data_IF_831927388454
#
_entry.id   IF_831927388454
#
_cell.length_a   1.000
_cell.length_b   1.000
_cell.length_c   1.000
_cell.angle_alpha   90.00
_cell.angle_beta   90.00
_cell.angle_gamma   90.00
#
_symmetry.space_group_name_H-M   'P 1'
#
loop_
_entity.id
_entity.type
_entity.pdbx_description
1 polymer ?
#
# COMPACT_ATOMS: atom_id res chain seq x y z
N UNK A 1 -11.05 32.19 -7.10
CA UNK A 1 -11.01 31.20 -6.65
C UNK A 1 -9.79 30.95 -6.05
N UNK A 2 -10.19 30.07 -4.57
CA UNK A 2 -9.78 29.64 -3.49
C UNK A 2 -8.82 28.39 -3.30
N UNK A 3 -7.81 28.71 -3.91
CA UNK A 3 -6.56 27.29 -3.53
C UNK A 3 -6.37 27.22 -1.67
N UNK A 4 -7.54 25.81 -1.79
CA UNK A 4 -6.81 25.83 0.02
C UNK A 4 -5.23 25.15 0.29
N UNK A 5 -4.25 25.38 0.89
CA UNK A 5 -3.47 24.14 0.89
C UNK A 5 -3.69 23.26 1.66
N UNK A 6 -2.96 22.18 1.13
CA UNK A 6 -3.49 20.70 1.33
C UNK A 6 -3.62 19.98 3.15
N UNK A 7 -3.55 21.01 4.23
CA UNK A 7 -3.55 20.84 5.11
C UNK A 7 -4.95 22.04 5.46
N UNK A 8 -5.58 22.61 4.82
CA UNK A 8 -6.65 23.19 5.38
C UNK A 8 -8.08 22.47 4.51
N UNK A 9 -7.81 22.15 3.13
CA UNK A 9 -9.19 21.56 2.42
C UNK A 9 -9.23 19.93 3.64
N UNK A 10 -7.71 19.47 4.33
CA UNK A 10 -7.95 18.37 4.54
C UNK A 10 -8.69 18.08 6.11
N UNK A 11 -8.09 19.27 6.70
CA UNK A 11 -9.06 19.96 7.96
C UNK A 11 -10.42 19.61 7.34
N UNK A 12 -11.34 20.53 6.64
CA UNK A 12 -12.26 20.66 6.11
C UNK A 12 -12.95 19.73 5.84
N UNK A 13 -12.38 18.71 5.41
CA UNK A 13 -13.07 17.27 4.56
C UNK A 13 -13.10 16.18 5.71
N UNK A 14 -12.02 16.46 6.85
CA UNK A 14 -11.87 14.92 7.57
C UNK A 14 -12.42 15.20 9.13
N UNK A 15 -11.96 16.76 9.74
CA UNK A 15 -12.20 16.78 10.91
C UNK A 15 -10.85 17.09 11.94
N UNK A 16 -10.51 17.26 12.48
CA UNK A 16 -9.47 17.08 13.68
C UNK A 16 -8.51 16.19 13.09
N UNK A 17 -7.24 16.48 13.18
CA UNK A 17 -6.16 15.15 12.75
C UNK A 17 -5.91 14.37 13.34
N UNK A 18 -6.21 13.15 13.35
CA UNK A 18 -5.88 11.88 14.02
C UNK A 18 -4.70 11.54 13.07
N UNK A 19 -3.26 10.76 13.83
CA UNK A 19 -2.59 10.85 13.47
C UNK A 19 -2.36 9.15 12.46
N UNK A 20 -2.36 10.11 11.37
CA UNK A 20 -3.02 8.93 9.76
C UNK A 20 -0.88 8.53 9.95
N UNK A 21 -0.85 7.15 10.14
CA UNK A 21 0.11 6.49 9.35
C UNK A 21 -0.17 5.77 7.97
N UNK A 22 0.91 6.01 7.26
CA UNK A 22 1.29 5.35 6.13
C UNK A 22 1.55 3.90 6.32
N UNK A 23 0.69 3.29 5.18
CA UNK A 23 1.34 1.53 5.16
C UNK A 23 1.56 1.21 3.93
N UNK A 24 2.61 0.33 3.72
CA UNK A 24 3.30 -0.19 2.51
C UNK A 24 1.88 -0.93 2.11
N UNK A 25 1.54 -1.09 0.54
CA UNK A 25 1.12 -2.06 -0.28
C UNK A 25 1.85 -2.87 -1.23
N UNK A 26 2.27 -4.46 -0.70
CA UNK A 26 2.85 -4.37 -1.58
C UNK A 26 2.34 -5.69 -2.70
N UNK A 27 2.57 -5.49 -4.28
CA UNK A 27 1.49 -6.00 -4.65
C UNK A 27 2.71 -6.84 -6.15
N UNK A 28 2.36 -8.52 -6.20
CA UNK A 28 3.10 -8.85 -7.04
C UNK A 28 2.17 -9.20 -8.35
N UNK A 29 2.59 -8.76 -9.40
CA UNK A 29 1.71 -9.28 -10.55
C UNK A 29 2.45 -10.31 -11.57
N UNK A 30 1.44 -11.07 -11.93
CA UNK A 30 1.74 -12.22 -13.11
C UNK A 30 2.50 -11.02 -14.61
N UNK A 31 3.40 -10.84 -15.07
CA UNK A 31 3.91 -10.50 -16.30
C UNK A 31 3.02 -11.19 -17.26
N UNK A 32 2.39 -11.88 -17.94
CA UNK A 32 1.75 -11.96 -18.95
C UNK A 32 0.22 -12.04 -18.84
N UNK A 33 -0.44 -11.89 -17.77
CA UNK A 33 -1.68 -12.25 -17.64
C UNK A 33 -2.23 -10.63 -17.06
N UNK A 34 -1.07 -10.18 -16.53
CA UNK A 34 -1.42 -8.79 -15.39
C UNK A 34 -2.75 -9.23 -14.35
N UNK A 35 -2.46 -10.12 -13.76
CA UNK A 35 -3.36 -10.82 -12.82
C UNK A 35 -2.59 -10.45 -11.29
N UNK A 36 -3.29 -10.03 -10.35
CA UNK A 36 -2.57 -9.74 -8.95
C UNK A 36 -2.64 -11.18 -8.71
N UNK A 37 -1.30 -11.55 -8.20
CA UNK A 37 -1.11 -13.34 -7.23
C UNK A 37 -0.81 -12.90 -6.02
N UNK A 38 -0.04 -11.93 -5.91
CA UNK A 38 0.16 -12.06 -4.13
C UNK A 38 -0.04 -10.29 -3.43
N UNK A 39 -0.82 -10.03 -2.45
CA UNK A 39 -0.60 -9.15 -1.99
C UNK A 39 -0.19 -9.17 -0.61
N UNK A 40 0.62 -7.88 -0.27
CA UNK A 40 1.02 -7.85 1.32
C UNK A 40 1.00 -6.58 1.91
N UNK A 41 0.07 -6.17 3.10
CA UNK A 41 0.12 -5.02 3.66
C UNK A 41 0.71 -4.97 5.08
N UNK A 42 1.95 -4.01 5.24
CA UNK A 42 2.88 -3.72 5.95
C UNK A 42 2.79 -2.40 6.74
N UNK A 43 3.59 -2.04 7.86
CA UNK A 43 4.44 -0.84 8.48
C UNK A 43 5.07 -0.24 7.34
N UNK A 44 5.41 0.75 7.63
CA UNK A 44 6.48 1.75 6.74
C UNK A 44 7.87 1.33 6.98
N UNK A 45 7.98 0.81 8.23
CA UNK A 45 9.66 0.35 8.87
C UNK A 45 10.01 -1.12 8.27
N UNK A 46 8.77 -1.74 7.59
CA UNK A 46 9.15 -3.35 7.05
C UNK A 46 9.97 -2.66 5.49
N UNK A 47 10.68 -3.44 5.54
CA UNK A 47 11.67 -3.59 3.83
C UNK A 47 10.93 -4.48 2.81
N UNK A 48 11.38 -4.32 1.69
CA UNK A 48 10.64 -4.82 0.94
C UNK A 48 10.95 -6.68 0.66
N UNK A 49 12.44 -6.81 0.94
CA UNK A 49 12.85 -7.71 0.91
C UNK A 49 12.59 -9.00 2.47
N UNK A 50 12.00 -7.97 3.03
CA UNK A 50 11.40 -8.69 3.93
C UNK A 50 10.30 -9.26 3.65
N UNK A 51 9.20 -8.87 2.86
CA UNK A 51 8.20 -9.31 2.47
C UNK A 51 8.46 -10.07 1.48
N UNK A 52 9.30 -10.59 0.56
CA UNK A 52 9.53 -11.33 -0.78
C UNK A 52 8.60 -12.87 -0.31
N UNK A 53 9.08 -13.17 0.87
CA UNK A 53 8.94 -14.90 1.42
C UNK A 53 7.46 -15.06 1.32
N UNK A 54 6.62 -13.87 1.68
CA UNK A 54 5.41 -14.33 2.30
C UNK A 54 4.80 -13.42 0.84
N UNK A 55 5.00 -12.94 0.16
CA UNK A 55 4.21 -12.81 -1.53
C UNK A 55 4.34 -14.37 -2.17
N UNK A 56 5.97 -14.77 -2.22
CA UNK A 56 5.97 -16.35 -3.07
C UNK A 56 5.55 -17.10 -2.65
N UNK A 57 4.80 -17.76 -0.87
CA UNK A 57 4.37 -18.48 -0.50
C UNK A 57 2.39 -18.37 -0.56
N UNK A 58 2.44 -17.24 -1.42
CA UNK A 58 0.57 -17.07 -2.07
C UNK A 58 0.69 -17.49 -3.63
N UNK A 59 1.72 -17.36 -3.85
CA UNK A 59 1.89 -18.17 -5.14
C UNK A 59 2.24 -19.57 -5.48
N UNK A 60 0.80 -20.48 -6.01
CA UNK A 60 1.28 -21.75 -6.36
C UNK A 60 2.35 -22.37 -7.34
N UNK A 61 3.03 -23.08 -6.65
CA UNK A 61 4.72 -24.06 -7.48
C UNK A 61 4.34 -24.08 -8.69
N UNK A 62 3.63 -24.92 -8.43
CA UNK A 62 2.85 -25.43 -9.84
C UNK A 62 3.00 -24.45 -11.89
N UNK A 63 3.01 -23.59 -10.73
CA UNK A 63 2.23 -22.22 -12.14
C UNK A 63 3.85 -21.75 -12.68
#
# INVERSE_FOLDING_TARGET
>A
MKFLGEGEWKRKKHGPEYRRQWRKLHIGIDAKTLQIRAVQLTTNNVSDSQVLGDLLNQIPQDE
#
